data_IF_142408469290
#
_entry.id   IF_142408469290
#
_cell.length_a   1.000
_cell.length_b   1.000
_cell.length_c   1.000
_cell.angle_alpha   90.00
_cell.angle_beta   90.00
_cell.angle_gamma   90.00
#
_symmetry.space_group_name_H-M   'P 1'
#
loop_
_entity.id
_entity.type
_entity.pdbx_description
1 polymer ?
#
# COMPACT_ATOMS: atom_id res chain seq x y z
N UNK A 1 16.76 15.82 -19.09
CA UNK A 1 15.94 15.71 -18.02
C UNK A 1 16.02 14.09 -17.06
N UNK A 2 16.27 14.23 -16.18
CA UNK A 2 17.31 12.47 -15.73
C UNK A 2 16.05 12.22 -14.80
N UNK A 3 15.68 10.66 -14.90
CA UNK A 3 14.85 9.94 -14.34
C UNK A 3 15.45 9.98 -12.85
N UNK A 4 16.11 10.77 -11.90
CA UNK A 4 16.41 10.45 -10.72
C UNK A 4 15.38 9.43 -10.20
N UNK A 5 15.88 8.28 -9.68
CA UNK A 5 15.44 7.60 -8.84
C UNK A 5 15.11 7.94 -7.47
N UNK A 6 13.79 8.10 -6.63
CA UNK A 6 14.12 8.54 -5.58
C UNK A 6 14.40 7.68 -4.06
N UNK A 7 16.04 8.24 -3.58
CA UNK A 7 16.34 7.30 -2.49
C UNK A 7 15.85 6.73 -1.69
N UNK A 8 14.63 6.59 -1.31
CA UNK A 8 13.96 5.41 -0.89
C UNK A 8 13.41 4.36 -0.87
N UNK A 9 13.65 4.40 -2.35
CA UNK A 9 13.15 3.64 -3.49
C UNK A 9 14.59 2.06 -3.39
N UNK A 10 15.55 2.78 -2.86
CA UNK A 10 16.60 1.68 -3.22
C UNK A 10 16.88 0.99 -1.49
N UNK A 11 16.14 0.03 -1.74
CA UNK A 11 16.80 -1.35 -0.16
C UNK A 11 16.05 -1.05 0.80
N UNK A 12 14.76 -2.11 0.86
CA UNK A 12 14.67 -2.52 2.38
C UNK A 12 14.10 -4.09 1.63
N UNK A 13 14.42 -5.26 0.83
CA UNK A 13 14.22 -6.69 0.52
C UNK A 13 14.50 -7.39 1.48
N UNK A 14 13.96 -7.77 2.41
CA UNK A 14 13.81 -8.84 3.22
C UNK A 14 12.57 -8.48 4.31
N UNK A 15 11.64 -8.71 5.27
CA UNK A 15 11.39 -10.23 5.34
C UNK A 15 9.88 -10.31 5.31
N UNK A 16 9.51 -11.14 4.79
CA UNK A 16 8.08 -11.67 4.76
C UNK A 16 7.06 -11.09 3.49
N UNK A 17 6.56 -11.59 2.68
CA UNK A 17 6.03 -10.84 1.58
C UNK A 17 4.83 -10.05 2.12
N UNK A 18 4.78 -8.77 2.27
CA UNK A 18 3.78 -7.71 2.15
C UNK A 18 4.25 -6.53 1.56
N UNK A 19 2.63 -7.12 0.79
CA UNK A 19 3.48 -5.74 -0.35
C UNK A 19 2.60 -4.13 0.01
N UNK A 20 1.46 -3.71 1.06
CA UNK A 20 1.09 -2.93 1.04
C UNK A 20 2.00 -2.83 2.71
N UNK A 21 2.29 -1.08 2.17
CA UNK A 21 2.64 -0.53 3.69
C UNK A 21 2.29 0.96 4.02
N UNK A 22 1.90 1.09 5.30
CA UNK A 22 1.51 2.39 5.77
C UNK A 22 1.96 2.99 5.86
N UNK A 23 1.82 4.71 4.87
CA UNK A 23 2.72 5.89 4.45
C UNK A 23 3.06 6.56 6.29
N UNK A 24 3.97 7.18 6.40
CA UNK A 24 3.75 8.01 6.73
C UNK A 24 3.63 9.66 7.15
N UNK A 25 3.74 10.61 7.88
CA UNK A 25 3.97 11.78 7.66
C UNK A 25 1.97 12.42 7.17
N UNK A 26 1.07 11.33 6.97
CA UNK A 26 -0.47 11.87 6.94
C UNK A 26 -0.94 11.85 8.17
N UNK A 27 -2.22 13.05 8.20
CA UNK A 27 -3.15 13.08 9.06
C UNK A 27 -3.76 12.06 9.30
N UNK A 28 -4.48 11.39 11.02
CA UNK A 28 -4.74 10.31 11.33
C UNK A 28 -6.24 9.92 10.78
N UNK A 29 -6.75 11.45 10.37
CA UNK A 29 -8.10 10.77 9.16
C UNK A 29 -7.49 10.76 8.00
N UNK A 30 -6.44 9.79 7.37
CA UNK A 30 -6.28 9.69 6.09
C UNK A 30 -5.36 8.26 6.29
N UNK A 31 -6.30 7.44 5.44
CA UNK A 31 -5.48 6.12 4.81
C UNK A 31 -4.78 6.23 3.98
N UNK A 32 -3.59 5.97 4.61
CA UNK A 32 -2.29 5.97 3.52
C UNK A 32 -1.80 5.02 3.57
N UNK A 33 -1.13 4.35 2.02
CA UNK A 33 -0.45 3.10 1.53
C UNK A 33 0.01 3.34 0.64
N UNK A 34 1.34 2.56 0.79
CA UNK A 34 2.04 2.39 -0.87
C UNK A 34 1.74 0.77 -0.97
N UNK A 35 1.16 0.53 -2.35
CA UNK A 35 0.92 -0.54 -3.18
C UNK A 35 2.32 -0.96 -4.39
N UNK A 36 3.43 -2.22 -3.54
CA UNK A 36 4.34 -2.59 -4.64
C UNK A 36 4.08 -4.16 -5.12
N UNK A 37 4.81 -4.10 -5.67
CA UNK A 37 4.63 -6.04 -6.21
C UNK A 37 3.33 -6.37 -6.79
N UNK A 38 3.36 -7.91 -5.96
CA UNK A 38 2.01 -8.67 -5.97
C UNK A 38 1.62 -8.59 -4.83
N UNK A 39 -0.17 -7.70 -4.88
CA UNK A 39 -0.50 -7.41 -3.47
C UNK A 39 -1.55 -8.86 -3.55
N UNK A 40 -1.68 -9.48 -2.55
CA UNK A 40 -2.33 -10.56 -1.90
C UNK A 40 -3.52 -9.82 -1.27
N UNK A 41 -4.29 -11.03 -1.38
CA UNK A 41 -5.56 -10.97 0.26
C UNK A 41 -5.12 -11.13 1.32
N UNK A 42 -3.74 -11.23 1.73
CA UNK A 42 -3.55 -11.71 3.37
C UNK A 42 -3.11 -9.76 3.32
N UNK A 43 -2.45 -9.46 2.13
CA UNK A 43 -1.73 -7.98 2.89
C UNK A 43 -2.92 -7.19 2.94
N UNK A 44 -4.48 -7.46 2.55
CA UNK A 44 -5.26 -6.62 2.74
C UNK A 44 -5.95 -7.04 4.25
N UNK A 45 -5.88 -7.58 4.94
CA UNK A 45 -6.42 -8.70 6.00
C UNK A 45 -5.46 -8.35 7.69
N UNK A 46 -4.20 -8.45 6.50
CA UNK A 46 -3.09 -8.36 7.56
C UNK A 46 -2.39 -6.46 8.01
N UNK A 47 -2.78 -5.99 6.47
CA UNK A 47 -2.40 -4.10 6.78
C UNK A 47 -3.38 -3.18 7.09
N UNK A 48 -4.20 -3.82 5.63
CA UNK A 48 -5.72 -2.53 5.04
C UNK A 48 -6.63 -2.31 5.87
N UNK A 49 -7.07 -3.39 6.28
CA UNK A 49 -8.52 -3.72 6.97
C UNK A 49 -8.64 -3.48 8.41
N UNK A 50 -7.19 -3.94 9.38
CA UNK A 50 -7.42 -3.53 10.38
C UNK A 50 -7.11 -1.79 10.67
N UNK A 51 -6.27 -1.46 9.70
CA UNK A 51 -6.07 0.46 9.83
C UNK A 51 -7.13 1.05 10.00
N UNK A 52 -7.92 1.27 8.35
CA UNK A 52 -8.90 1.50 8.25
C UNK A 52 -10.30 0.89 9.15
N UNK A 53 -10.54 0.16 9.98
CA UNK A 53 -11.56 -0.05 11.00
C UNK A 53 -11.32 0.35 11.93
N UNK A 54 -9.81 0.84 12.65
CA UNK A 54 -9.22 1.57 13.49
C UNK A 54 -9.47 2.91 13.73
N UNK A 55 -9.31 3.25 12.53
CA UNK A 55 -9.49 5.01 11.96
C UNK A 55 -10.82 5.22 11.60
N UNK A 56 -11.87 4.23 11.07
CA UNK A 56 -13.04 4.38 10.88
C UNK A 56 -14.16 4.91 12.02
N UNK A 57 -13.01 3.87 13.74
CA UNK A 57 -13.95 4.02 14.87
C UNK A 57 -13.64 5.35 15.58
N UNK A 58 -12.29 5.77 15.05
CA UNK A 58 -12.09 7.24 15.87
C UNK A 58 -12.80 8.66 14.72
N UNK A 59 -12.89 8.55 13.35
CA UNK A 59 -12.93 9.67 12.97
C UNK A 59 -14.38 9.14 11.92
N UNK A 60 -15.42 10.68 12.09
CA UNK A 60 -16.71 10.22 11.28
C UNK A 60 -16.38 10.21 9.48
N UNK A 61 -15.07 10.56 9.21
CA UNK A 61 -14.56 10.49 7.64
C UNK A 61 -13.36 10.39 7.60
N UNK A 62 -12.98 9.75 6.41
CA UNK A 62 -11.68 8.95 6.24
C UNK A 62 -11.44 9.22 5.24
N UNK A 63 -10.09 10.13 4.74
CA UNK A 63 -9.69 9.84 3.21
C UNK A 63 -8.71 8.61 2.89
N UNK A 64 -8.38 8.50 2.11
CA UNK A 64 -7.56 7.54 1.64
C UNK A 64 -6.49 7.93 0.42
N UNK A 65 -5.26 8.06 0.75
CA UNK A 65 -4.45 7.72 -0.27
C UNK A 65 -3.52 6.77 -0.91
N UNK A 66 -3.20 6.47 -2.05
CA UNK A 66 -2.55 5.50 -2.39
C UNK A 66 -1.37 5.93 -3.18
N UNK A 67 -0.17 5.26 -3.08
CA UNK A 67 0.45 5.18 -4.28
C UNK A 67 1.03 3.95 -4.15
N UNK A 68 0.54 4.03 -5.57
CA UNK A 68 0.99 2.79 -6.15
C UNK A 68 2.33 2.62 -7.26
N UNK A 69 3.04 1.57 -7.16
CA UNK A 69 3.96 1.24 -7.82
C UNK A 69 4.03 0.84 -9.42
N UNK A 70 4.70 0.96 -10.16
CA UNK A 70 4.54 0.57 -11.43
C UNK A 70 4.98 -0.97 -11.87
N UNK A 71 5.38 -1.54 -10.60
CA UNK A 71 5.51 -3.37 -10.62
C UNK A 71 4.20 -3.98 -9.93
N UNK A 72 3.25 -3.12 -9.73
CA UNK A 72 2.36 -3.18 -9.11
C UNK A 72 1.12 -4.26 -9.65
N UNK A 73 0.87 -5.75 -8.78
CA UNK A 73 -0.11 -6.38 -9.88
C UNK A 73 -0.89 -6.73 -9.07
N UNK A 74 -2.12 -7.46 -9.31
CA UNK A 74 -3.05 -8.02 -8.32
C UNK A 74 -3.64 -9.76 -8.85
N UNK A 75 -3.90 -10.14 -7.91
CA UNK A 75 -4.13 -12.19 -8.22
C UNK A 75 -3.28 -12.37 -9.05
N UNK A 76 -3.67 -14.19 -9.38
CA UNK A 76 -2.96 -14.98 -10.35
C UNK A 76 -3.79 -14.00 -11.90
N UNK A 77 -2.38 -14.35 -12.80
CA UNK A 77 -2.97 -13.59 -14.16
C UNK A 77 -3.62 -14.43 -14.94
N UNK A 78 -4.24 -15.26 -14.76
CA UNK A 78 -5.32 -16.41 -14.75
C UNK A 78 -6.97 -15.81 -15.35
N UNK A 79 -7.25 -14.80 -14.92
CA UNK A 79 -8.11 -14.04 -15.62
C UNK A 79 -7.88 -12.51 -15.81
N UNK A 80 -7.29 -12.30 -17.32
CA UNK A 80 -6.57 -10.85 -17.54
C UNK A 80 -7.96 -9.40 -17.13
N UNK A 81 -7.20 -8.91 -16.49
CA UNK A 81 -7.50 -7.41 -16.24
C UNK A 81 -6.06 -6.78 -16.17
N UNK A 82 -5.07 -6.87 -16.90
CA UNK A 82 -3.77 -6.32 -16.89
C UNK A 82 -3.86 -4.92 -17.41
#
# INVERSE_FOLDING_TARGET
MGNRPRPDLVVRRTREDVVIERLNGFGDNIAAFGCYGRVTKADYQTVLMPDIEAKRKRHKKLRAYTEIAGDFSFGPTRYGWG
#
